data_IF_854000327940
#
_entry.id   IF_854000327940
#
_cell.length_a   1.000
_cell.length_b   1.000
_cell.length_c   1.000
_cell.angle_alpha   90.00
_cell.angle_beta   90.00
_cell.angle_gamma   90.00
#
_symmetry.space_group_name_H-M   'P 1'
#
loop_
_entity.id
_entity.type
_entity.pdbx_description
1 polymer ?
#
# COMPACT_ATOMS: atom_id res chain seq x y z
N UNK A 1 73.90 24.71 5.18
CA UNK A 1 72.67 24.46 6.11
C UNK A 1 71.06 24.82 5.88
N UNK A 2 70.41 24.22 4.83
CA UNK A 2 69.33 24.98 4.71
C UNK A 2 67.95 23.81 5.05
N UNK A 3 67.14 24.59 6.43
CA UNK A 3 65.89 24.04 6.95
C UNK A 3 64.58 24.57 5.84
N UNK A 4 64.36 23.35 4.96
CA UNK A 4 63.09 22.86 4.33
C UNK A 4 61.55 23.09 5.67
N UNK A 5 61.23 23.97 5.76
CA UNK A 5 60.13 24.19 6.60
C UNK A 5 58.80 23.91 5.71
N UNK A 6 58.96 22.54 5.91
CA UNK A 6 57.17 21.89 4.97
C UNK A 6 56.04 23.04 5.95
N UNK A 7 54.78 23.11 4.94
CA UNK A 7 53.91 23.47 5.40
C UNK A 7 52.56 22.72 6.16
N UNK A 8 52.93 22.65 7.36
CA UNK A 8 51.86 21.61 7.93
C UNK A 8 50.43 22.08 8.19
N UNK A 9 50.21 23.00 7.20
CA UNK A 9 48.76 24.02 7.07
C UNK A 9 47.97 23.39 6.02
N UNK A 10 48.53 22.95 5.15
CA UNK A 10 47.73 22.80 3.70
C UNK A 10 47.31 21.36 3.83
N UNK A 11 48.13 20.50 4.73
CA UNK A 11 47.05 19.09 5.14
C UNK A 11 46.31 19.06 5.54
N UNK A 12 46.08 20.03 6.73
CA UNK A 12 45.27 19.96 7.45
C UNK A 12 43.58 20.83 6.94
N UNK A 13 43.89 21.77 5.66
CA UNK A 13 42.45 21.71 4.86
C UNK A 13 42.21 21.26 4.10
N UNK A 14 42.87 20.43 3.31
CA UNK A 14 42.36 19.25 2.45
C UNK A 14 41.98 18.15 3.42
N UNK A 15 41.85 18.02 4.96
CA UNK A 15 41.14 16.78 5.28
C UNK A 15 39.87 17.18 6.21
N UNK A 16 39.28 18.41 6.00
CA UNK A 16 38.05 19.14 6.01
C UNK A 16 37.37 18.91 5.20
N UNK A 17 38.05 19.04 4.34
CA UNK A 17 37.20 19.16 2.67
C UNK A 17 36.33 17.85 2.34
N UNK A 18 36.82 16.77 2.97
CA UNK A 18 36.37 15.54 2.83
C UNK A 18 34.80 15.12 3.84
N UNK A 19 34.66 16.05 4.18
CA UNK A 19 33.78 15.33 5.72
C UNK A 19 32.50 15.70 5.68
N UNK A 20 32.47 16.86 3.71
CA UNK A 20 31.54 17.92 3.70
C UNK A 20 30.41 16.91 2.93
N UNK A 21 30.53 15.90 2.08
CA UNK A 21 30.28 14.95 0.89
C UNK A 21 29.48 13.57 1.29
N UNK A 22 29.08 13.83 2.62
CA UNK A 22 27.99 12.88 2.74
C UNK A 22 26.25 12.89 3.63
N UNK A 23 26.12 13.97 3.06
CA UNK A 23 24.93 13.96 3.60
C UNK A 23 23.78 13.49 2.45
N UNK A 24 23.46 12.38 2.42
CA UNK A 24 22.39 11.57 1.65
C UNK A 24 20.84 12.56 1.86
N UNK A 25 20.68 12.88 0.93
CA UNK A 25 19.55 13.74 0.87
C UNK A 25 18.01 13.08 2.02
N UNK A 26 17.33 13.89 2.55
CA UNK A 26 15.88 12.95 2.86
C UNK A 26 14.95 12.30 2.21
N UNK A 27 14.58 11.11 2.45
CA UNK A 27 13.59 10.48 1.81
C UNK A 27 12.44 11.43 1.55
N UNK A 28 11.60 11.73 0.10
CA UNK A 28 10.21 11.81 0.29
C UNK A 28 9.28 10.16 0.45
N UNK A 29 8.53 10.96 1.56
CA UNK A 29 7.45 10.58 2.27
C UNK A 29 6.30 10.69 1.35
N UNK A 30 5.56 8.94 1.30
CA UNK A 30 4.17 8.94 0.55
C UNK A 30 3.27 8.23 0.93
N UNK A 31 2.32 8.94 1.12
CA UNK A 31 0.59 7.93 1.71
C UNK A 31 0.04 7.93 0.08
N UNK A 32 -1.19 6.98 0.48
CA UNK A 32 -2.24 6.52 0.10
C UNK A 32 -3.47 7.37 0.62
N UNK A 33 -4.18 7.86 -0.56
CA UNK A 33 -5.49 8.76 -0.42
C UNK A 33 -6.91 7.20 -0.75
N UNK A 34 -7.73 7.80 -0.30
CA UNK A 34 -9.14 7.01 -0.39
C UNK A 34 -9.35 7.96 -1.78
N UNK A 35 -10.18 6.69 -2.29
CA UNK A 35 -10.77 7.14 -4.09
C UNK A 35 -12.38 7.26 -3.69
N UNK A 36 -13.56 7.94 -3.88
CA UNK A 36 -14.47 8.16 -3.89
C UNK A 36 -15.44 6.67 -4.92
N UNK A 37 -16.40 5.95 -4.46
CA UNK A 37 -17.07 4.84 -5.20
C UNK A 37 -18.20 5.31 -4.94
N UNK A 38 -18.81 4.05 -5.42
CA UNK A 38 -20.39 4.33 -5.68
C UNK A 38 -21.18 3.63 -4.39
N UNK A 39 -22.20 4.62 -4.11
CA UNK A 39 -22.85 3.82 -2.65
C UNK A 39 -23.76 2.63 -2.98
N UNK A 40 -23.38 1.78 -1.75
CA UNK A 40 -24.03 0.43 -2.08
C UNK A 40 -25.25 0.12 -1.03
N UNK A 41 -26.33 -0.09 -0.80
CA UNK A 41 -27.84 -0.41 -0.09
C UNK A 41 -27.31 -1.84 0.48
N UNK A 42 -27.52 -1.99 1.92
CA UNK A 42 -27.38 -3.16 2.66
C UNK A 42 -26.09 -3.54 2.89
N UNK A 43 -25.90 -4.72 3.31
CA UNK A 43 -24.49 -5.22 4.16
C UNK A 43 -24.32 -5.42 5.25
N UNK A 44 -23.59 -5.85 5.96
CA UNK A 44 -23.52 -6.35 7.19
C UNK A 44 -23.38 -4.90 8.72
N UNK A 45 -23.65 -5.39 9.20
CA UNK A 45 -23.51 -3.60 10.30
C UNK A 45 -22.13 -3.50 10.96
N UNK A 46 -21.53 -4.60 10.82
CA UNK A 46 -19.79 -4.63 11.56
C UNK A 46 -19.19 -5.52 10.15
N UNK A 47 -17.92 -5.14 9.88
CA UNK A 47 -17.28 -5.47 9.21
C UNK A 47 -15.98 -5.69 9.68
N UNK A 48 -15.16 -6.64 10.03
CA UNK A 48 -13.85 -6.77 10.66
C UNK A 48 -13.15 -7.33 9.40
N UNK A 49 -12.42 -6.01 9.06
CA UNK A 49 -10.75 -6.19 7.76
C UNK A 49 -9.68 -7.16 8.89
N UNK A 50 -9.39 -8.26 8.34
CA UNK A 50 -8.04 -9.13 8.82
C UNK A 50 -7.23 -8.31 8.58
N UNK A 51 -5.84 -8.33 9.09
CA UNK A 51 -4.68 -7.88 8.46
C UNK A 51 -4.16 -8.24 7.19
N UNK A 52 -4.21 -6.97 6.37
CA UNK A 52 -4.08 -7.68 4.56
C UNK A 52 -2.31 -8.24 5.01
N UNK A 53 -2.48 -9.39 4.22
CA UNK A 53 -1.35 -10.23 3.60
C UNK A 53 -1.06 -9.44 2.48
N UNK A 54 0.41 -9.21 2.29
CA UNK A 54 1.38 -8.02 1.03
C UNK A 54 2.12 -9.26 0.94
N UNK A 55 2.65 -9.18 -0.43
CA UNK A 55 3.85 -10.21 -1.15
C UNK A 55 5.34 -9.63 -0.06
N UNK A 56 6.17 -10.17 0.23
CA UNK A 56 7.27 -9.91 1.08
C UNK A 56 8.33 -9.15 0.56
N UNK A 57 8.30 -8.82 -0.74
CA UNK A 57 8.98 -7.86 -1.52
C UNK A 57 8.46 -6.35 -1.24
N UNK A 58 6.92 -5.88 -1.46
CA UNK A 58 5.97 -5.35 -0.49
C UNK A 58 6.69 -4.56 0.70
N UNK A 59 6.89 -5.38 1.68
CA UNK A 59 7.13 -5.26 2.84
C UNK A 59 8.34 -4.00 3.29
N UNK A 60 8.64 -3.34 2.89
CA UNK A 60 10.03 -2.36 2.76
C UNK A 60 9.11 -1.17 2.77
N UNK A 61 10.27 -0.21 3.58
CA UNK A 61 9.92 1.59 3.49
C UNK A 61 10.04 1.71 2.22
N UNK A 62 10.84 1.70 1.01
CA UNK A 62 11.30 2.19 0.09
C UNK A 62 10.06 1.43 -1.28
N UNK A 63 9.61 2.78 -1.89
CA UNK A 63 8.69 2.41 -3.06
C UNK A 63 9.00 1.38 -3.97
N UNK A 64 8.39 0.09 -4.25
CA UNK A 64 9.02 -0.52 -4.82
C UNK A 64 7.98 -0.75 -6.49
N UNK A 65 8.79 -0.10 -7.05
CA UNK A 65 8.15 0.29 -9.28
C UNK A 65 7.76 -0.47 -9.98
N UNK A 66 8.62 -1.87 -9.91
CA UNK A 66 8.73 -2.96 -10.19
C UNK A 66 9.20 -4.32 -10.28
N UNK A 67 8.33 -5.36 -10.48
CA UNK A 67 8.82 -6.73 -9.94
C UNK A 67 9.13 -7.61 -11.42
N UNK A 68 9.71 -6.72 -12.73
CA UNK A 68 9.53 -7.57 -13.91
C UNK A 68 10.55 -7.76 -14.30
N UNK A 69 10.47 -8.63 -15.11
CA UNK A 69 12.37 -9.72 -15.54
C UNK A 69 12.95 -9.33 -14.43
N UNK A 70 12.64 -10.55 -13.90
CA UNK A 70 13.25 -11.27 -12.16
C UNK A 70 14.30 -10.30 -11.34
N UNK A 71 14.11 -8.82 -11.25
CA UNK A 71 14.77 -7.61 -10.88
C UNK A 71 13.50 -6.87 -10.08
N UNK A 72 14.11 -6.38 -8.93
CA UNK A 72 13.03 -5.41 -7.92
C UNK A 72 13.47 -4.16 -8.41
N UNK A 73 12.77 -3.18 -9.07
CA UNK A 73 13.12 -1.98 -9.30
C UNK A 73 12.71 -0.97 -7.95
N UNK A 74 13.73 -0.61 -7.09
CA UNK A 74 13.35 -0.07 -5.60
C UNK A 74 13.75 1.60 -5.44
N UNK A 75 13.07 2.50 -5.55
CA UNK A 75 13.41 3.44 -5.22
C UNK A 75 14.29 4.14 -4.11
N UNK A 76 15.08 4.44 -4.27
CA UNK A 76 16.31 4.79 -3.38
C UNK A 76 16.04 5.71 -2.58
N UNK A 77 15.07 6.91 -2.86
CA UNK A 77 14.73 8.37 -2.13
C UNK A 77 12.94 8.49 -1.89
N UNK A 78 12.11 7.52 -2.27
CA UNK A 78 10.81 7.87 -2.49
C UNK A 78 10.42 6.37 -1.05
N UNK A 79 9.74 6.92 -0.08
CA UNK A 79 9.65 6.09 0.78
C UNK A 79 8.09 6.20 1.11
N UNK A 80 7.81 4.76 1.78
CA UNK A 80 6.05 4.89 2.62
C UNK A 80 6.17 5.54 3.82
N UNK A 81 5.26 6.65 3.46
CA UNK A 81 5.29 7.17 5.77
C UNK A 81 4.97 6.43 6.81
N UNK A 82 4.32 5.25 6.21
CA UNK A 82 3.89 3.93 6.78
C UNK A 82 3.90 2.48 6.21
N UNK A 83 3.51 1.42 7.53
CA UNK A 83 3.89 0.32 6.64
C UNK A 83 2.79 0.33 5.27
N UNK A 84 3.53 -0.33 4.51
CA UNK A 84 2.38 -0.06 3.75
C UNK A 84 1.22 -0.98 3.62
N UNK A 85 0.86 -2.36 4.15
CA UNK A 85 -0.17 -2.90 4.85
C UNK A 85 -0.87 -2.34 5.71
N UNK A 86 -0.42 -1.08 6.49
CA UNK A 86 -1.48 -0.66 7.36
C UNK A 86 -2.00 0.38 6.87
N UNK A 87 -1.19 0.97 5.63
CA UNK A 87 -1.97 2.10 4.81
C UNK A 87 -3.03 1.40 4.04
N UNK A 88 -2.86 -0.06 3.14
CA UNK A 88 -3.75 -0.21 2.50
C UNK A 88 -5.34 -0.36 3.59
N UNK A 89 -4.53 -0.48 4.59
CA UNK A 89 -6.22 -1.43 5.58
C UNK A 89 -6.33 -0.15 6.14
N UNK A 90 -6.17 1.12 6.14
CA UNK A 90 -6.39 2.77 6.56
C UNK A 90 -7.27 2.88 5.23
N UNK A 91 -6.72 3.03 4.06
CA UNK A 91 -7.43 3.68 2.69
C UNK A 91 -8.53 2.39 2.35
N UNK A 92 -8.50 0.92 2.73
CA UNK A 92 -9.80 0.32 2.68
C UNK A 92 -10.90 0.36 3.26
N UNK A 93 -10.51 0.74 4.78
CA UNK A 93 -11.13 0.77 5.70
C UNK A 93 -12.42 2.34 5.19
N UNK A 94 -11.52 3.18 4.61
CA UNK A 94 -13.01 4.26 4.77
C UNK A 94 -13.17 4.39 3.65
N UNK A 95 -12.73 3.82 2.18
CA UNK A 95 -13.29 3.59 1.07
C UNK A 95 -14.00 2.51 1.06
N UNK A 96 -14.51 1.57 1.74
CA UNK A 96 -15.55 0.86 2.13
C UNK A 96 -16.62 1.49 3.15
N UNK A 97 -15.94 1.73 3.77
CA UNK A 97 -17.57 2.67 4.55
C UNK A 97 -18.18 3.75 4.24
N UNK A 98 -17.19 4.66 2.90
CA UNK A 98 -18.13 5.37 1.78
C UNK A 98 -18.95 4.85 0.96
N UNK A 99 -18.38 3.46 0.49
CA UNK A 99 -19.32 2.36 -0.32
C UNK A 99 -20.44 2.38 0.27
N UNK A 100 -20.14 1.54 1.79
CA UNK A 100 -21.33 0.87 2.51
C UNK A 100 -21.63 2.00 3.77
N UNK A 101 -22.61 2.79 3.80
CA UNK A 101 -22.75 3.73 4.89
C UNK A 101 -23.44 3.03 5.88
N UNK A 102 -23.83 2.45 5.61
CA UNK A 102 -24.84 1.42 6.88
C UNK A 102 -23.61 0.62 7.72
N UNK A 103 -22.32 0.13 7.18
CA UNK A 103 -21.55 -0.84 7.91
C UNK A 103 -20.52 -0.12 8.72
N UNK A 104 -19.94 -0.65 9.37
CA UNK A 104 -18.63 0.18 10.13
C UNK A 104 -18.06 -0.70 10.04
N UNK A 105 -16.61 -0.54 9.24
CA UNK A 105 -15.66 -1.68 8.80
C UNK A 105 -14.35 -1.17 9.89
N UNK A 106 -14.11 -2.03 10.61
CA UNK A 106 -13.22 -2.19 11.78
C UNK A 106 -12.04 -2.84 11.23
N UNK A 107 -10.29 -2.57 11.90
CA UNK A 107 -9.23 -3.28 11.50
C UNK A 107 -9.24 -4.35 12.97
N UNK A 108 -8.63 -5.39 12.36
CA UNK A 108 -8.47 -6.54 13.31
C UNK A 108 -6.64 -6.17 13.94
N UNK A 109 -6.93 -5.28 14.92
CA UNK A 109 -5.36 -4.17 15.29
C UNK A 109 -6.08 -4.24 16.52
N UNK A 110 -7.02 -4.66 17.34
CA UNK A 110 -7.11 -4.81 19.00
C UNK A 110 -7.44 -3.43 19.17
N UNK A 111 -7.17 -2.37 18.46
CA UNK A 111 -7.99 -0.94 19.11
C UNK A 111 -9.21 -0.76 19.14
N UNK A 112 -10.12 -1.57 18.51
CA UNK A 112 -11.40 -1.48 18.30
C UNK A 112 -12.22 -2.70 18.63
N UNK A 113 -13.03 -3.63 20.02
CA UNK A 113 -13.94 -4.61 19.75
C UNK A 113 -15.04 -4.44 19.73
N UNK A 114 -15.47 -5.28 18.65
CA UNK A 114 -17.24 -5.54 18.44
C UNK A 114 -16.98 -7.02 18.05
N UNK A 115 -17.86 -7.33 17.77
CA UNK A 115 -18.50 -8.58 17.24
C UNK A 115 -18.89 -8.63 16.24
N UNK A 116 -17.70 -9.17 14.45
CA UNK A 116 -18.41 -8.80 13.43
C UNK A 116 -19.30 -9.74 13.07
N UNK A 117 -20.57 -8.81 11.97
CA UNK A 117 -21.14 -9.63 11.10
C UNK A 117 -20.70 -10.36 9.92
N UNK A 118 -19.57 -10.06 9.52
CA UNK A 118 -18.65 -10.38 8.31
C UNK A 118 -17.51 -10.56 8.84
N UNK A 119 -16.47 -11.10 8.06
CA UNK A 119 -14.82 -10.72 7.98
C UNK A 119 -14.45 -10.73 6.84
N UNK A 120 -13.62 -10.16 6.40
CA UNK A 120 -13.00 -9.71 5.13
C UNK A 120 -11.35 -10.09 5.28
N UNK A 121 -11.13 -11.15 4.53
CA UNK A 121 -9.55 -11.29 4.80
C UNK A 121 -9.01 -10.69 2.96
N UNK A 122 -7.47 -10.55 3.20
CA UNK A 122 -7.49 -9.42 1.71
C UNK A 122 -5.71 -10.26 1.76
N UNK A 123 -5.41 -10.38 0.86
CA UNK A 123 -4.00 -10.83 0.30
C UNK A 123 -3.71 -10.24 -1.21
N UNK A 124 -2.56 -9.17 -1.06
CA UNK A 124 -2.27 -8.56 -2.43
C UNK A 124 -1.41 -9.21 -2.84
N UNK A 125 -0.85 -10.12 -3.93
CA UNK A 125 0.06 -10.66 -4.34
C UNK A 125 0.85 -9.86 -5.50
N UNK A 126 0.40 -8.88 -6.19
CA UNK A 126 1.16 -7.85 -6.99
C UNK A 126 0.70 -6.03 -6.87
N UNK A 127 1.37 -5.41 -6.26
CA UNK A 127 1.03 -4.04 -6.50
C UNK A 127 1.95 -2.77 -6.85
N UNK A 128 2.44 -3.27 -7.90
CA UNK A 128 3.86 -2.45 -9.16
C UNK A 128 3.12 -2.59 -10.56
N UNK A 129 4.38 -1.60 -10.76
CA UNK A 129 4.45 -1.69 -12.55
C UNK A 129 4.72 -2.85 -13.46
N UNK A 130 3.92 -3.09 -14.48
CA UNK A 130 3.87 -3.98 -15.55
C UNK A 130 5.26 -3.36 -16.62
N UNK A 131 5.83 -3.93 -17.64
CA UNK A 131 6.34 -3.03 -18.11
C UNK A 131 6.35 -1.74 -19.32
N UNK A 132 4.91 -2.09 -19.48
CA UNK A 132 4.34 -0.69 -20.69
C UNK A 132 4.09 0.49 -19.20
N UNK A 133 4.59 0.35 -18.53
CA UNK A 133 4.26 1.70 -16.95
C UNK A 133 2.80 1.51 -16.33
N UNK A 134 2.26 0.09 -16.49
CA UNK A 134 0.95 0.60 -15.69
C UNK A 134 1.03 0.03 -14.13
N UNK A 135 0.46 0.25 -13.44
CA UNK A 135 0.09 -0.51 -12.20
C UNK A 135 -0.55 -1.39 -12.50
N UNK A 136 0.14 -2.59 -11.85
CA UNK A 136 -0.63 -4.41 -11.79
C UNK A 136 -1.00 -4.00 -10.42
N UNK A 137 -2.59 -3.94 -9.73
CA UNK A 137 -2.90 -5.10 -8.59
C UNK A 137 -3.14 -6.27 -9.04
N UNK A 138 -2.87 -7.09 -8.33
CA UNK A 138 -3.71 -8.02 -8.12
C UNK A 138 -4.01 -9.19 -6.68
N UNK A 139 -4.97 -9.09 -6.13
CA UNK A 139 -5.61 -9.24 -4.85
C UNK A 139 -6.81 -10.49 -4.87
N UNK A 140 -6.57 -11.17 -4.00
CA UNK A 140 -7.11 -12.08 -3.63
C UNK A 140 -8.17 -11.99 -2.51
N UNK A 141 -9.73 -11.80 -2.26
CA UNK A 141 -10.53 -11.25 -0.81
C UNK A 141 -11.53 -12.54 -0.66
N UNK A 142 -11.67 -12.94 0.40
CA UNK A 142 -12.33 -13.81 0.96
C UNK A 142 -13.73 -13.17 2.05
N UNK A 143 -15.08 -13.15 1.58
CA UNK A 143 -15.79 -12.76 2.78
C UNK A 143 -16.54 -13.45 3.67
N UNK A 144 -16.37 -13.53 4.64
CA UNK A 144 -17.14 -14.42 5.24
C UNK A 144 -17.83 -14.36 6.26
N UNK A 145 -19.62 -14.47 6.57
CA UNK A 145 -20.58 -13.90 7.79
C UNK A 145 -20.33 -14.53 8.25
N UNK A 146 -20.66 -14.03 9.39
CA UNK A 146 -21.41 -14.86 10.78
C UNK A 146 -22.36 -15.87 10.45
N UNK A 147 -22.11 -17.31 10.90
CA UNK A 147 -23.01 -18.09 10.71
C UNK A 147 -23.05 -19.01 9.74
N UNK A 148 -21.93 -18.38 8.49
CA UNK A 148 -21.63 -19.16 7.00
C UNK A 148 -20.45 -20.22 7.34
N UNK A 149 -20.36 -21.71 6.61
CA UNK A 149 -19.62 -22.36 7.19
C UNK A 149 -18.38 -22.13 6.14
N UNK A 150 -18.74 -21.29 4.58
CA UNK A 150 -18.01 -21.02 3.32
C UNK A 150 -17.79 -19.48 3.09
N UNK A 151 -16.42 -18.93 2.83
CA UNK A 151 -16.77 -17.40 2.31
C UNK A 151 -16.87 -17.71 1.01
N UNK A 152 -17.14 -16.23 0.78
CA UNK A 152 -17.30 -16.24 -0.81
C UNK A 152 -15.92 -16.22 -1.11
N UNK A 153 -15.23 -16.40 -2.25
CA UNK A 153 -13.97 -15.95 -2.74
C UNK A 153 -13.95 -15.61 -4.27
N UNK A 154 -12.77 -14.66 -4.45
CA UNK A 154 -12.91 -13.70 -5.27
C UNK A 154 -11.18 -13.37 -5.84
N UNK A 155 -10.70 -13.59 -6.88
CA UNK A 155 -9.36 -13.02 -7.45
C UNK A 155 -9.71 -11.72 -8.18
N UNK A 156 -8.98 -10.46 -8.21
CA UNK A 156 -9.11 -9.51 -8.64
C UNK A 156 -7.70 -9.16 -9.35
N UNK A 157 -7.95 -8.36 -10.47
CA UNK A 157 -7.21 -7.97 -11.35
C UNK A 157 -6.75 -6.44 -11.79
N UNK A 158 -6.25 -5.83 -11.43
CA UNK A 158 -6.32 -4.42 -12.10
C UNK A 158 -5.54 -3.88 -12.83
N UNK A 159 -5.06 -2.59 -13.84
CA UNK A 159 -4.13 -2.17 -14.64
C UNK A 159 -5.12 -0.74 -14.38
N UNK A 160 -4.17 0.37 -13.85
CA UNK A 160 -4.24 1.53 -13.96
C UNK A 160 -3.08 2.49 -14.54
N UNK A 161 -3.93 3.38 -15.37
CA UNK A 161 -2.24 4.09 -16.44
C UNK A 161 -1.99 5.17 -15.26
N UNK A 162 -0.95 5.25 -14.44
CA UNK A 162 -0.70 6.44 -13.63
C UNK A 162 -1.22 8.03 -14.37
N UNK A 163 -1.64 8.40 -13.86
CA UNK A 163 -1.72 9.80 -14.04
C UNK A 163 -0.98 10.75 -14.46
N UNK A 164 0.51 10.63 -14.07
CA UNK A 164 1.32 11.71 -14.45
C UNK A 164 3.06 10.59 -13.95
N UNK A 165 3.86 11.05 -14.90
CA UNK A 165 5.21 10.58 -14.70
C UNK A 165 6.02 10.32 -13.36
N UNK A 166 6.28 9.35 -12.80
CA UNK A 166 6.98 9.27 -11.66
C UNK A 166 6.42 8.61 -10.46
N UNK A 167 7.00 8.81 -9.24
CA UNK A 167 6.56 8.28 -8.19
C UNK A 167 5.11 8.95 -7.74
N UNK A 168 5.09 9.94 -8.06
CA UNK A 168 3.77 10.55 -7.46
C UNK A 168 2.65 10.43 -8.08
N UNK A 169 2.99 9.76 -10.01
CA UNK A 169 2.03 9.53 -10.62
C UNK A 169 1.17 7.75 -10.25
N UNK A 170 2.65 6.97 -9.88
CA UNK A 170 2.37 5.56 -9.19
C UNK A 170 1.48 5.30 -8.26
N UNK A 171 1.80 6.54 -7.16
CA UNK A 171 1.18 6.71 -5.86
C UNK A 171 -0.42 6.63 -6.09
N UNK A 172 -0.79 7.66 -7.03
CA UNK A 172 -2.03 8.08 -6.99
C UNK A 172 -2.65 6.99 -7.99
N UNK A 173 -2.03 6.03 -8.77
CA UNK A 173 -2.29 5.04 -9.73
C UNK A 173 -2.56 4.23 -8.71
N UNK A 174 -1.68 3.17 -7.66
CA UNK A 174 -1.98 2.43 -6.00
C UNK A 174 -3.55 2.88 -5.53
N UNK A 175 -3.51 3.94 -5.71
CA UNK A 175 -5.06 4.71 -4.44
C UNK A 175 -5.93 4.29 -5.57
N UNK A 176 -5.94 4.74 -7.00
CA UNK A 176 -7.03 4.12 -7.64
C UNK A 176 -6.86 2.66 -7.56
N UNK A 177 -6.45 1.95 -7.56
CA UNK A 177 -6.15 0.35 -7.99
C UNK A 177 -6.84 0.06 -6.37
N UNK A 178 -6.59 0.42 -5.49
CA UNK A 178 -7.16 0.27 -4.17
C UNK A 178 -8.89 0.24 -3.99
N UNK A 179 -8.94 1.95 -4.40
CA UNK A 179 -10.84 2.30 -4.61
C UNK A 179 -11.28 0.97 -6.08
N UNK A 180 -10.73 1.01 -6.96
CA UNK A 180 -11.40 -0.50 -7.72
C UNK A 180 -11.48 -1.83 -6.69
N UNK A 181 -10.51 -1.75 -5.61
CA UNK A 181 -10.67 -3.13 -5.60
C UNK A 181 -11.93 -2.95 -4.07
N UNK A 182 -11.94 -1.91 -3.38
CA UNK A 182 -13.00 -1.86 -2.70
C UNK A 182 -14.57 -1.73 -3.39
N UNK A 183 -14.60 -1.24 -4.90
CA UNK A 183 -15.54 -1.49 -5.56
C UNK A 183 -16.05 -3.02 -5.85
N UNK A 184 -15.04 -3.50 -5.80
CA UNK A 184 -15.25 -5.35 -6.26
C UNK A 184 -15.41 -6.13 -4.82
N UNK A 185 -15.05 -5.25 -3.92
CA UNK A 185 -15.54 -6.03 -2.42
C UNK A 185 -16.60 -5.54 -1.91
N UNK A 186 -17.14 -4.96 -2.17
CA UNK A 186 -18.62 -4.12 -1.64
C UNK A 186 -19.53 -5.04 -2.11
N UNK A 187 -20.05 -5.51 -3.39
CA UNK A 187 -21.26 -6.30 -3.52
C UNK A 187 -20.41 -7.70 -2.91
N UNK A 188 -19.72 -7.97 -2.42
CA UNK A 188 -19.10 -9.19 -1.77
C UNK A 188 -20.00 -9.36 -0.37
N UNK A 189 -19.81 -7.81 0.08
CA UNK A 189 -20.60 -7.52 1.52
C UNK A 189 -21.79 -7.63 1.73
N UNK A 190 -22.39 -7.23 0.33
CA UNK A 190 -24.00 -6.76 0.29
C UNK A 190 -24.32 -8.11 -0.18
N UNK A 191 -23.79 -9.47 -0.69
CA UNK A 191 -24.77 -10.43 -1.35
C UNK A 191 -24.00 -11.35 -0.70
N UNK A 192 -24.92 -12.20 0.50
CA UNK A 192 -24.57 -13.33 1.21
C UNK A 192 -24.45 -14.48 0.21
N UNK A 193 -23.47 -15.15 0.08
CA UNK A 193 -23.09 -16.64 -0.58
C UNK A 193 -24.48 -16.84 -0.35
N UNK A 194 -25.04 -17.48 -1.60
CA UNK A 194 -26.42 -17.96 -0.96
C UNK A 194 -26.29 -19.58 -0.37
N UNK A 195 -27.67 -19.68 0.17
CA UNK A 195 -28.19 -20.61 1.05
C UNK A 195 -28.33 -21.79 -0.13
N UNK A 196 -27.19 -22.45 -0.34
CA UNK A 196 -27.89 -24.05 -0.97
C UNK A 196 -28.13 -25.05 0.09
#
# INVERSE_FOLDING_TARGET
>A
MNRVFLPFGLAALAMAAVLVACTSPDPVLYTLAAAPGAVQSGGPRVVLLQQIAIAHFLERSQIVRSSENYRLDVMSNDWWGEPLGAMLSRALIEELGQRLPQSTVIADNGAVSARPDATLELNIQRLDEDAAGNLILQAQAAVRFTGQNQPALRSFRFSVTPPAPGVPGEVAAISAAVGRLADGIAPMLTTPAGRG
#
